data_IF_264622011746
#
_entry.id   IF_264622011746
#
_cell.length_a   1.000
_cell.length_b   1.000
_cell.length_c   1.000
_cell.angle_alpha   90.00
_cell.angle_beta   90.00
_cell.angle_gamma   90.00
#
_symmetry.space_group_name_H-M   'P 1'
#
loop_
_entity.id
_entity.type
_entity.pdbx_description
1 polymer ?
#
# COMPACT_ATOMS: atom_id res chain seq x y z
N UNK A 1 -21.93 -9.00 -26.01
CA UNK A 1 -20.55 -8.57 -25.86
C UNK A 1 -20.50 -7.73 -24.71
N UNK A 2 -20.10 -8.00 -23.67
CA UNK A 2 -19.24 -7.25 -21.96
C UNK A 2 -19.42 -8.88 -20.94
N UNK A 3 -17.96 -8.92 -21.40
CA UNK A 3 -17.38 -10.28 -19.95
C UNK A 3 -16.14 -10.44 -19.99
N UNK A 4 -15.13 -10.25 -21.06
CA UNK A 4 -13.78 -10.69 -21.25
C UNK A 4 -12.77 -10.30 -20.93
N UNK A 5 -12.87 -8.80 -20.24
CA UNK A 5 -11.79 -7.94 -19.51
C UNK A 5 -11.12 -7.94 -17.91
N UNK A 6 -11.91 -8.60 -17.28
CA UNK A 6 -11.89 -8.31 -15.78
C UNK A 6 -11.62 -10.05 -15.46
N UNK A 7 -10.56 -10.69 -16.22
CA UNK A 7 -10.37 -11.79 -15.60
C UNK A 7 -8.85 -12.15 -15.60
N UNK A 8 -8.02 -11.55 -16.74
CA UNK A 8 -6.72 -11.23 -16.73
C UNK A 8 -5.75 -10.46 -15.60
N UNK A 9 -6.60 -9.69 -15.51
CA UNK A 9 -5.64 -8.44 -14.04
C UNK A 9 -6.02 -9.41 -12.77
N UNK A 10 -6.92 -9.99 -12.53
CA UNK A 10 -7.15 -10.76 -10.70
C UNK A 10 -6.25 -12.24 -10.84
N UNK A 11 -6.10 -12.67 -12.43
CA UNK A 11 -4.87 -13.84 -12.22
C UNK A 11 -3.51 -13.88 -11.87
N UNK A 12 -3.14 -12.33 -12.41
CA UNK A 12 -1.93 -11.83 -12.66
C UNK A 12 -1.35 -11.56 -11.34
N UNK A 13 -2.31 -10.67 -10.16
CA UNK A 13 -2.33 -10.67 -9.36
C UNK A 13 -2.35 -12.26 -8.24
N UNK A 14 -3.19 -13.40 -8.13
CA UNK A 14 -3.35 -14.40 -7.50
C UNK A 14 -1.99 -15.11 -8.00
N UNK A 15 -1.53 -15.23 -8.97
CA UNK A 15 -0.10 -16.11 -9.25
C UNK A 15 1.26 -15.40 -8.35
N UNK A 16 1.04 -14.08 -8.06
CA UNK A 16 2.16 -13.10 -7.72
C UNK A 16 2.02 -13.40 -6.33
N UNK A 17 0.67 -13.06 -6.01
CA UNK A 17 0.18 -13.60 -4.35
C UNK A 17 0.81 -14.37 -3.29
N UNK A 18 2.12 -15.71 -4.17
CA UNK A 18 2.01 -16.89 -3.17
C UNK A 18 3.15 -16.25 -1.81
N UNK A 19 3.69 -15.09 -1.99
CA UNK A 19 4.70 -14.40 -1.27
C UNK A 19 4.49 -13.02 -0.57
N UNK A 20 3.17 -13.01 0.23
CA UNK A 20 3.22 -11.92 1.31
C UNK A 20 4.30 -11.90 2.05
N UNK A 21 5.29 -11.52 1.96
CA UNK A 21 6.28 -11.15 2.97
C UNK A 21 6.34 -11.10 4.38
N UNK A 22 5.70 -12.15 5.19
CA UNK A 22 5.87 -12.09 6.99
C UNK A 22 7.11 -11.79 7.11
N UNK A 23 7.41 -10.11 8.11
CA UNK A 23 8.52 -9.21 8.00
C UNK A 23 8.44 -9.46 9.70
N UNK A 24 9.70 -10.06 10.42
CA UNK A 24 10.25 -9.84 11.43
C UNK A 24 10.05 -7.96 12.05
N UNK A 25 9.87 -7.68 13.29
CA UNK A 25 9.61 -6.12 13.68
C UNK A 25 10.90 -5.63 13.15
N UNK A 26 12.03 -5.94 13.33
CA UNK A 26 13.24 -5.25 12.86
C UNK A 26 13.11 -4.74 10.98
N UNK A 27 12.64 -5.76 10.50
CA UNK A 27 12.26 -5.71 9.03
C UNK A 27 11.24 -5.03 8.50
N UNK A 28 10.41 -5.23 8.94
CA UNK A 28 9.04 -3.87 8.94
C UNK A 28 9.34 -2.60 9.03
N UNK A 29 9.79 -2.47 9.68
CA UNK A 29 10.29 -0.57 10.08
C UNK A 29 11.18 -0.21 9.22
N UNK A 30 12.17 -0.87 8.70
CA UNK A 30 13.20 -0.89 7.33
C UNK A 30 12.04 -0.51 6.14
N UNK A 31 11.23 -1.38 6.34
CA UNK A 31 10.63 -1.78 4.88
C UNK A 31 9.53 -0.53 4.56
N UNK A 32 8.50 -0.16 5.76
CA UNK A 32 7.47 0.68 6.02
C UNK A 32 8.23 2.45 5.70
N UNK A 33 10.11 2.87 6.06
CA UNK A 33 10.63 3.63 5.69
C UNK A 33 10.93 4.06 4.68
N UNK A 34 11.60 2.83 4.17
CA UNK A 34 11.61 2.17 2.21
C UNK A 34 10.37 2.76 1.86
N UNK A 35 9.05 2.42 2.01
CA UNK A 35 8.54 2.91 0.97
C UNK A 35 8.00 3.83 1.02
N UNK A 36 7.96 4.39 2.62
CA UNK A 36 6.65 5.83 2.29
C UNK A 36 8.27 6.58 2.11
N UNK A 37 9.33 6.89 2.01
CA UNK A 37 10.48 7.72 0.88
C UNK A 37 10.38 7.22 -1.01
N UNK A 38 10.17 6.15 -0.97
CA UNK A 38 9.73 6.23 -2.60
C UNK A 38 9.19 6.31 -2.82
N UNK A 39 6.97 6.46 -2.31
CA UNK A 39 6.06 6.66 -2.68
C UNK A 39 5.60 8.55 -2.45
N UNK A 40 6.70 8.71 -2.07
CA UNK A 40 6.69 10.57 -1.72
C UNK A 40 7.12 11.49 -2.53
N UNK A 41 7.90 10.57 -3.69
CA UNK A 41 8.31 10.85 -4.78
C UNK A 41 7.77 10.43 -6.18
N UNK A 42 7.06 10.10 -6.00
CA UNK A 42 5.94 9.62 -7.22
C UNK A 42 5.49 10.64 -7.48
N UNK A 43 4.96 10.82 -8.68
CA UNK A 43 4.53 11.89 -9.62
C UNK A 43 2.96 12.27 -9.17
N UNK A 44 2.69 10.86 -9.50
CA UNK A 44 1.21 10.52 -9.14
C UNK A 44 0.47 10.72 -7.43
N UNK A 45 1.33 10.97 -6.51
CA UNK A 45 1.18 10.58 -4.84
C UNK A 45 1.05 12.05 -4.25
N UNK A 46 -0.19 12.14 -3.91
CA UNK A 46 0.16 13.86 -2.97
C UNK A 46 0.18 13.87 -1.88
N UNK A 47 -0.20 12.46 -0.96
CA UNK A 47 0.61 12.09 0.24
C UNK A 47 0.70 10.37 0.47
N UNK A 48 1.23 10.28 1.42
CA UNK A 48 1.48 8.49 1.55
C UNK A 48 1.53 8.05 3.25
N UNK A 49 0.88 7.43 3.62
CA UNK A 49 1.42 6.66 4.87
C UNK A 49 1.37 4.98 4.76
N UNK A 50 2.39 4.97 5.15
CA UNK A 50 2.72 3.08 5.68
C UNK A 50 2.55 2.76 6.96
N UNK A 51 1.89 1.47 6.45
CA UNK A 51 1.73 1.02 8.14
C UNK A 51 1.86 -0.10 8.34
N UNK A 52 2.34 -0.56 9.70
CA UNK A 52 2.49 -2.03 9.75
C UNK A 52 1.08 -3.02 10.58
N UNK A 53 0.64 -3.78 10.05
CA UNK A 53 -0.32 -4.56 10.62
C UNK A 53 0.44 -6.33 11.18
N UNK A 54 0.23 -6.48 12.66
CA UNK A 54 0.84 -7.62 12.68
C UNK A 54 0.03 -8.76 13.03
N UNK A 55 0.52 -9.89 12.86
CA UNK A 55 -0.01 -10.93 12.60
C UNK A 55 -0.10 -12.18 13.49
N UNK A 56 -1.59 -11.99 14.39
CA UNK A 56 -1.31 -12.45 15.76
C UNK A 56 -0.82 -13.73 15.83
N UNK A 57 -0.80 -14.42 15.12
CA UNK A 57 -0.60 -16.16 15.50
C UNK A 57 0.73 -16.53 14.87
N UNK A 58 1.66 -15.53 14.43
CA UNK A 58 3.15 -16.04 13.88
C UNK A 58 4.07 -15.01 14.20
N UNK A 59 3.87 -13.54 14.95
CA UNK A 59 4.59 -12.64 15.66
C UNK A 59 5.55 -12.20 14.23
N UNK A 60 4.59 -12.07 13.48
CA UNK A 60 4.95 -11.16 11.89
C UNK A 60 4.24 -10.57 11.60
N UNK A 61 5.05 -9.38 10.54
CA UNK A 61 4.16 -8.17 10.55
C UNK A 61 3.66 -7.92 8.62
N UNK A 62 2.77 -7.36 8.17
CA UNK A 62 2.62 -7.46 6.99
C UNK A 62 2.69 -5.90 6.55
N UNK A 63 2.65 -4.94 5.49
CA UNK A 63 2.29 -3.66 5.40
C UNK A 63 1.36 -3.76 4.40
N UNK A 64 0.45 -2.72 5.11
CA UNK A 64 -0.76 -1.73 4.59
C UNK A 64 -0.14 -0.09 3.83
N UNK A 65 -0.69 0.18 2.82
CA UNK A 65 -0.19 1.28 2.28
C UNK A 65 -1.49 2.35 1.93
N UNK A 66 -1.42 3.31 2.32
CA UNK A 66 -2.79 4.06 2.57
C UNK A 66 -1.96 5.37 1.65
N UNK A 67 -2.75 6.07 0.39
CA UNK A 67 -2.42 6.97 -0.96
C UNK A 67 -3.29 8.00 -1.17
N UNK A 68 -3.16 9.50 -0.94
CA UNK A 68 -3.90 9.86 -1.62
C UNK A 68 -2.98 10.49 -3.11
N UNK A 69 -4.09 10.01 -3.99
CA UNK A 69 -3.76 10.26 -5.64
C UNK A 69 -3.90 11.73 -5.92
N UNK A 70 -3.20 11.93 -6.89
CA UNK A 70 -2.95 13.31 -7.51
C UNK A 70 -4.35 13.19 -8.75
N UNK A 71 -4.83 12.09 -8.85
CA UNK A 71 -6.19 12.02 -9.68
C UNK A 71 -7.09 10.73 -9.45
N UNK A 72 -8.09 10.86 -8.82
CA UNK A 72 -8.92 10.03 -8.59
C UNK A 72 -9.63 8.89 -10.19
N UNK A 73 -8.03 8.82 -10.36
CA UNK A 73 -8.73 7.68 -12.10
C UNK A 73 -7.96 6.29 -11.95
N UNK A 74 -8.58 5.35 -12.46
CA UNK A 74 -7.80 3.84 -12.46
C UNK A 74 -6.27 3.63 -12.90
N UNK A 75 -6.27 4.59 -13.58
CA UNK A 75 -4.78 4.17 -14.46
C UNK A 75 -3.58 4.98 -13.49
N UNK A 76 -4.36 6.03 -12.62
CA UNK A 76 -3.09 6.55 -11.52
C UNK A 76 -2.99 5.58 -10.53
N UNK A 77 -4.18 5.20 -10.35
CA UNK A 77 -3.90 3.69 -9.19
C UNK A 77 -3.22 2.54 -9.49
N UNK A 78 -3.76 2.12 -10.89
CA UNK A 78 -2.80 1.23 -11.29
C UNK A 78 -1.63 1.66 -11.25
N UNK A 79 -0.75 2.47 -11.55
CA UNK A 79 0.28 3.02 -11.74
C UNK A 79 1.29 3.19 -10.17
N UNK A 80 0.64 3.38 -9.49
CA UNK A 80 1.12 3.58 -7.76
C UNK A 80 0.52 2.15 -7.32
N UNK A 81 0.19 1.43 -8.01
CA UNK A 81 0.06 -0.60 -7.29
C UNK A 81 1.19 -0.65 -8.14
N UNK A 82 1.33 -0.72 -9.19
CA UNK A 82 2.74 -1.28 -9.71
C UNK A 82 3.85 -0.09 -9.01
N UNK A 83 4.32 0.65 -9.19
CA UNK A 83 5.29 1.30 -8.36
C UNK A 83 5.74 0.36 -6.40
N UNK A 84 4.49 0.51 -6.11
CA UNK A 84 4.76 0.02 -4.58
C UNK A 84 5.46 -1.34 -4.72
N UNK A 85 4.82 -2.72 -5.78
CA UNK A 85 5.96 -3.64 -6.05
C UNK A 85 7.39 -3.25 -6.40
N UNK A 86 7.63 -2.38 -7.57
CA UNK A 86 9.08 -2.22 -7.81
C UNK A 86 9.63 -1.89 -6.91
N UNK A 87 9.40 -1.29 -5.90
CA UNK A 87 10.51 -0.45 -4.95
C UNK A 87 10.43 -1.08 -3.62
N UNK A 88 8.95 -2.15 -3.31
CA UNK A 88 9.61 -3.36 -2.21
C UNK A 88 9.69 -4.84 -2.15
N UNK A 89 11.01 -5.14 -2.21
CA UNK A 89 10.70 -6.63 -2.62
C UNK A 89 9.75 -7.53 -1.43
N UNK A 90 9.20 -7.01 -0.11
CA UNK A 90 7.54 -6.88 0.30
C UNK A 90 6.79 -6.65 -0.38
N UNK A 91 6.02 -7.24 -0.85
CA UNK A 91 4.22 -6.66 -1.20
C UNK A 91 3.53 -6.12 0.00
N UNK A 92 2.79 -4.69 -0.36
CA UNK A 92 1.91 -4.52 0.01
C UNK A 92 1.15 -5.63 0.54
N UNK A 93 0.29 -6.13 1.91
CA UNK A 93 -1.11 -6.52 1.89
C UNK A 93 -2.03 -5.84 1.22
N UNK A 94 -2.18 -4.64 1.21
CA UNK A 94 -3.22 -3.75 0.46
C UNK A 94 -2.42 -2.38 0.05
N UNK A 95 -3.36 -1.71 -1.12
CA UNK A 95 -3.20 -0.51 -1.28
C UNK A 95 -4.40 -0.05 -1.66
N UNK A 96 -4.40 1.25 -0.53
CA UNK A 96 -6.15 1.62 -0.37
C UNK A 96 -5.87 3.13 -0.80
N UNK A 97 -6.94 3.53 -1.60
CA UNK A 97 -6.86 5.07 -2.06
C UNK A 97 -7.97 5.69 -1.45
N UNK A 98 -7.49 6.89 -0.48
CA UNK A 98 -8.29 7.71 0.02
C UNK A 98 -7.46 8.71 0.29
N UNK A 99 -8.19 10.02 1.18
CA UNK A 99 -7.65 11.14 1.60
C UNK A 99 -7.12 10.79 2.70
N UNK A 100 -5.87 11.54 3.34
CA UNK A 100 -5.78 11.19 4.30
C UNK A 100 -6.01 12.02 5.64
N UNK A 101 -6.39 11.27 6.94
CA UNK A 101 -6.95 12.32 8.03
C UNK A 101 -5.32 12.91 8.56
N UNK A 102 -6.32 14.06 9.03
CA UNK A 102 -5.14 15.22 9.74
C UNK A 102 -5.56 15.74 11.05
N UNK A 103 -4.62 15.68 12.01
CA UNK A 103 -5.34 16.78 13.10
C UNK A 103 -5.19 18.19 12.74
N UNK A 104 -5.92 18.84 13.07
CA UNK A 104 -5.98 20.16 13.72
C UNK A 104 -4.88 20.49 13.01
N UNK A 105 -3.16 20.13 13.50
CA UNK A 105 -2.28 20.65 13.48
C UNK A 105 -1.46 20.39 12.08
N UNK A 106 -2.42 19.81 11.46
CA UNK A 106 -2.05 19.17 10.11
C UNK A 106 -1.39 17.90 9.89
N UNK A 107 -0.78 17.32 11.72
CA UNK A 107 0.00 16.43 11.23
C UNK A 107 -0.97 14.94 10.79
N UNK A 108 -0.64 14.23 10.19
CA UNK A 108 -0.90 12.45 9.98
C UNK A 108 -1.79 12.32 11.14
N UNK A 109 -3.17 11.81 11.09
CA UNK A 109 -4.26 11.11 12.43
C UNK A 109 -4.30 9.65 12.43
N UNK A 110 -2.62 9.50 12.60
CA UNK A 110 -2.68 7.74 11.69
C UNK A 110 -3.65 6.34 12.25
N UNK A 111 -4.19 7.44 13.67
CA UNK A 111 -5.39 6.15 14.16
C UNK A 111 -6.77 5.72 13.76
N UNK A 112 -7.01 6.74 12.41
CA UNK A 112 -8.24 7.21 12.09
C UNK A 112 -8.30 6.70 10.62
N UNK A 113 -6.55 5.94 10.39
CA UNK A 113 -6.58 4.92 9.19
C UNK A 113 -6.64 3.33 9.41
N UNK A 114 -6.93 2.94 10.67
CA UNK A 114 -6.84 1.98 11.26
C UNK A 114 -8.53 1.70 11.79
N UNK A 115 -9.18 2.30 11.64
CA UNK A 115 -10.55 2.26 12.72
C UNK A 115 -11.94 2.09 11.28
N UNK A 116 -11.23 2.22 9.81
CA UNK A 116 -11.82 2.12 8.84
C UNK A 116 -12.62 0.57 8.65
#
# INVERSE_FOLDING_TARGET
MRKFLNLQLGQFWRNFLSEVLYMTANEIVLHVRKLEKALVTHADVEDAVVLSEENPESETFVLKVFVEPSSNDSETEKKIREFCISQSNALPTEVIFREIPRTPSGKVARQQLLMA
#
